data_IF_019173564382
#
_entry.id   IF_019173564382
#
_cell.length_a   1.000
_cell.length_b   1.000
_cell.length_c   1.000
_cell.angle_alpha   90.00
_cell.angle_beta   90.00
_cell.angle_gamma   90.00
#
_symmetry.space_group_name_H-M   'P 1'
#
loop_
_entity.id
_entity.type
_entity.pdbx_description
1 polymer ?
#
# COMPACT_ATOMS: atom_id res chain seq x y z
N UNK A 1 4.89 16.21 3.59
CA UNK A 1 4.53 15.46 2.61
C UNK A 1 4.25 13.56 2.46
N UNK A 2 4.81 13.05 3.65
CA UNK A 2 4.30 11.65 3.78
C UNK A 2 3.16 11.35 4.19
N UNK A 3 2.20 12.20 4.48
CA UNK A 3 1.22 11.58 5.84
C UNK A 3 -0.18 12.24 3.70
N UNK A 4 0.27 12.96 3.19
CA UNK A 4 -0.36 13.37 2.09
C UNK A 4 -0.44 11.91 0.91
N UNK A 5 0.82 11.68 0.91
CA UNK A 5 1.09 10.18 -0.05
C UNK A 5 0.40 8.93 0.46
N UNK A 6 0.59 8.95 2.13
CA UNK A 6 0.09 7.82 2.55
C UNK A 6 -1.42 7.73 2.29
N UNK A 7 -2.08 8.92 2.62
CA UNK A 7 -3.67 9.62 1.99
C UNK A 7 -4.28 8.65 0.71
N UNK A 8 -3.26 9.14 -0.49
CA UNK A 8 -3.08 9.17 -1.98
C UNK A 8 -3.04 7.36 -2.28
N UNK A 9 -2.57 6.69 -1.28
CA UNK A 9 -2.76 5.39 -1.18
C UNK A 9 -3.59 4.12 -0.60
N UNK A 10 -4.15 4.82 0.67
CA UNK A 10 -5.06 4.12 1.76
C UNK A 10 -6.51 4.46 1.09
N UNK A 11 -6.91 5.66 0.54
CA UNK A 11 -7.74 6.03 0.53
C UNK A 11 -8.59 5.40 -1.11
N UNK A 12 -8.01 5.23 -2.18
CA UNK A 12 -8.20 4.11 -3.40
C UNK A 12 -8.53 3.19 -2.75
N UNK A 13 -7.29 2.28 -2.09
CA UNK A 13 -7.03 1.27 -1.39
C UNK A 13 -8.40 0.74 -1.03
N UNK A 14 -8.82 1.57 0.09
CA UNK A 14 -10.20 1.18 0.37
C UNK A 14 -11.14 1.20 -0.51
N UNK A 15 -11.55 2.03 -1.30
CA UNK A 15 -12.45 1.60 -2.16
C UNK A 15 -12.86 0.29 -3.30
N UNK A 16 -11.49 0.07 -3.29
CA UNK A 16 -11.41 -1.12 -3.96
C UNK A 16 -11.18 -2.34 -3.48
N UNK A 17 -11.15 -2.15 -1.73
CA UNK A 17 -11.21 -2.96 -1.01
C UNK A 17 -12.55 -3.50 -0.99
N UNK A 18 -13.44 -2.28 -0.90
CA UNK A 18 -15.11 -2.61 -0.80
C UNK A 18 -15.87 -3.72 -1.62
N UNK A 19 -15.19 -2.76 -3.30
CA UNK A 19 -15.47 -3.88 -4.44
C UNK A 19 -14.97 -4.68 -4.09
N UNK A 20 -13.49 -5.63 -3.65
CA UNK A 20 -13.14 -6.98 -3.94
C UNK A 20 -14.35 -7.48 -3.56
N UNK A 21 -14.34 -6.92 -1.83
CA UNK A 21 -15.16 -7.50 -0.85
C UNK A 21 -16.72 -8.30 -1.62
N UNK A 22 -17.46 -7.08 -2.03
CA UNK A 22 -18.78 -7.72 -2.46
C UNK A 22 -18.64 -8.59 -4.12
N UNK A 23 -17.38 -8.00 -4.77
CA UNK A 23 -17.34 -9.07 -6.05
C UNK A 23 -16.96 -10.86 -5.58
N UNK A 24 -16.00 -10.83 -4.31
CA UNK A 24 -15.84 -12.40 -3.58
C UNK A 24 -16.70 -13.20 -3.31
N UNK A 25 -17.07 -12.48 -2.20
CA UNK A 25 -18.51 -12.78 -1.28
C UNK A 25 -19.72 -12.87 -2.17
N UNK A 26 -20.13 -12.02 -3.25
CA UNK A 26 -20.85 -12.48 -4.32
C UNK A 26 -21.04 -14.10 -5.25
N UNK A 27 -19.69 -14.22 -4.89
CA UNK A 27 -19.49 -16.05 -5.67
C UNK A 27 -19.28 -16.74 -4.51
N UNK A 28 -18.87 -16.81 -3.06
CA UNK A 28 -18.24 -17.30 -2.02
C UNK A 28 -18.73 -16.86 -0.80
N UNK A 29 -19.81 -18.12 -0.40
CA UNK A 29 -20.60 -17.87 1.24
C UNK A 29 -19.29 -17.88 2.38
N UNK A 30 -19.02 -16.84 2.79
CA UNK A 30 -18.91 -16.43 4.01
C UNK A 30 -18.62 -17.53 5.10
N UNK A 31 -19.24 -18.59 5.24
CA UNK A 31 -19.78 -19.19 6.17
C UNK A 31 -19.17 -20.30 5.59
N UNK A 32 -18.88 -20.59 4.47
CA UNK A 32 -18.15 -21.72 3.85
C UNK A 32 -16.72 -21.49 4.09
N UNK A 33 -16.06 -20.79 4.50
CA UNK A 33 -14.59 -20.43 5.07
C UNK A 33 -14.22 -21.27 5.93
N UNK A 34 -13.14 -22.35 5.64
CA UNK A 34 -12.92 -22.94 6.55
C UNK A 34 -11.28 -22.63 6.61
N UNK A 35 -10.20 -22.16 7.90
CA UNK A 35 -9.27 -22.34 8.23
C UNK A 35 -8.56 -23.40 9.36
N UNK A 36 -7.74 -23.34 8.52
CA UNK A 36 -6.66 -25.05 8.79
C UNK A 36 -8.04 -26.08 9.17
N UNK A 37 -8.68 -25.93 8.54
CA UNK A 37 -9.78 -27.58 8.27
C UNK A 37 -10.81 -27.43 8.90
N UNK A 38 -10.63 -26.41 10.09
CA UNK A 38 -11.97 -25.79 11.18
C UNK A 38 -12.80 -24.69 10.31
N UNK A 39 -14.13 -25.33 10.54
CA UNK A 39 -14.68 -23.84 10.27
C UNK A 39 -14.65 -22.85 11.22
N UNK A 40 -14.20 -21.54 10.79
CA UNK A 40 -14.47 -20.06 10.88
C UNK A 40 -15.31 -20.00 12.31
N UNK A 41 -14.86 -20.06 13.37
CA UNK A 41 -16.35 -19.84 14.47
C UNK A 41 -16.20 -17.97 14.51
N UNK A 42 -15.94 -17.72 13.38
CA UNK A 42 -16.03 -16.12 13.79
C UNK A 42 -17.67 -15.73 12.98
N UNK A 43 -18.38 -15.08 13.40
CA UNK A 43 -19.46 -14.64 12.56
C UNK A 43 -19.70 -14.24 11.69
N UNK A 44 -20.44 -14.58 10.16
CA UNK A 44 -20.46 -13.70 8.90
C UNK A 44 -19.70 -11.77 9.27
N UNK A 45 -20.47 -11.30 9.83
CA UNK A 45 -19.58 -10.15 10.06
C UNK A 45 -18.59 -10.19 10.29
N UNK A 46 -17.99 -10.99 11.06
CA UNK A 46 -16.55 -10.83 11.82
C UNK A 46 -15.58 -11.18 10.52
N UNK A 47 -16.03 -12.32 9.72
CA UNK A 47 -15.48 -12.83 8.07
C UNK A 47 -15.27 -11.76 7.28
N UNK A 48 -16.95 -10.90 7.26
CA UNK A 48 -16.58 -9.61 6.21
C UNK A 48 -15.59 -8.53 6.77
N UNK A 49 -15.66 -8.01 7.69
CA UNK A 49 -14.90 -7.24 8.32
C UNK A 49 -13.22 -7.73 8.76
N UNK A 50 -12.57 -8.91 8.57
CA UNK A 50 -11.52 -9.41 8.51
C UNK A 50 -10.84 -9.14 6.92
N UNK A 51 -12.47 -10.22 6.08
CA UNK A 51 -11.36 -9.84 4.22
C UNK A 51 -11.28 -8.50 4.01
N UNK A 52 -12.46 -7.33 4.68
CA UNK A 52 -12.06 -6.16 3.88
C UNK A 52 -10.75 -5.58 4.26
N UNK A 53 -10.15 -5.86 5.69
CA UNK A 53 -9.00 -5.62 6.09
C UNK A 53 -7.99 -6.21 5.39
N UNK A 54 -7.95 -7.33 5.32
CA UNK A 54 -7.14 -8.29 4.30
C UNK A 54 -6.74 -7.71 3.01
N UNK A 55 -7.74 -7.42 2.23
CA UNK A 55 -7.87 -6.98 1.09
C UNK A 55 -7.58 -5.54 0.66
N UNK A 56 -7.55 -4.67 1.23
CA UNK A 56 -7.32 -3.29 1.75
C UNK A 56 -5.89 -3.36 2.14
N UNK A 57 -5.29 -4.52 3.13
CA UNK A 57 -3.81 -4.52 3.33
C UNK A 57 -2.97 -4.32 1.92
N UNK A 58 -3.65 -5.52 1.14
CA UNK A 58 -3.09 -6.26 0.23
C UNK A 58 -2.95 -4.96 -1.35
N UNK A 59 -4.26 -4.51 -1.16
CA UNK A 59 -4.36 -3.09 -2.33
C UNK A 59 -3.33 -2.39 -1.57
N UNK A 60 -3.29 -1.72 -0.81
CA UNK A 60 -2.49 -0.47 -0.40
C UNK A 60 -1.55 -1.21 -0.46
N UNK A 61 -0.35 -2.37 -0.26
CA UNK A 61 0.60 -2.70 -0.61
C UNK A 61 1.09 -3.08 -1.87
N UNK A 62 0.57 -3.24 -2.48
CA UNK A 62 0.07 -3.10 -4.49
C UNK A 62 0.77 -1.65 -4.79
N UNK A 63 -0.42 -0.95 -3.88
CA UNK A 63 0.02 0.82 -4.68
C UNK A 63 1.06 1.39 -4.18
N UNK A 64 1.62 0.99 -2.60
CA UNK A 64 2.01 1.55 -2.18
C UNK A 64 4.01 1.19 -3.31
N UNK A 65 4.23 -0.32 -2.98
CA UNK A 65 5.32 -0.83 -4.20
C UNK A 65 5.00 -0.04 -5.82
N UNK A 66 3.88 0.39 -6.34
CA UNK A 66 3.55 1.17 -7.47
C UNK A 66 4.08 2.36 -7.55
N UNK A 67 4.26 3.24 -6.19
CA UNK A 67 4.29 4.41 -5.71
C UNK A 67 6.16 4.25 -5.65
N UNK A 68 6.87 3.15 -5.11
CA UNK A 68 7.80 2.81 -4.70
C UNK A 68 8.89 2.88 -6.31
N UNK A 69 8.21 1.98 -7.12
CA UNK A 69 9.03 1.81 -8.51
C UNK A 69 8.83 3.14 -9.66
N UNK A 70 8.05 3.95 -9.33
CA UNK A 70 7.42 4.86 -10.22
C UNK A 70 8.40 6.80 -9.44
N UNK A 71 8.99 6.04 -8.72
CA UNK A 71 10.01 7.21 -8.00
C UNK A 71 10.97 7.76 -9.32
N UNK A 72 11.20 8.76 -9.01
CA UNK A 72 12.13 9.07 -10.48
C UNK A 72 13.58 9.30 -9.32
N UNK A 73 14.99 9.10 -10.90
CA UNK A 73 15.91 9.01 -9.69
C UNK A 73 16.45 10.31 -9.47
N UNK A 74 15.83 11.64 -10.08
CA UNK A 74 15.98 13.05 -9.64
C UNK A 74 15.22 13.12 -8.10
N UNK A 75 14.44 12.25 -7.78
CA UNK A 75 14.02 12.02 -6.19
C UNK A 75 14.65 11.35 -5.72
N UNK A 76 14.95 9.85 -5.73
CA UNK A 76 15.62 8.89 -5.05
C UNK A 76 17.28 9.66 -4.77
N UNK A 77 17.85 10.36 -5.72
CA UNK A 77 19.39 10.75 -5.65
C UNK A 77 19.29 12.63 -5.75
N UNK A 78 18.03 13.19 -4.73
CA UNK A 78 18.40 14.46 -4.69
C UNK A 78 19.13 14.78 -3.67
N UNK A 79 20.24 16.14 -4.55
CA UNK A 79 21.17 16.72 -3.63
C UNK A 79 20.74 17.08 -2.35
N UNK A 80 20.73 16.96 -0.79
CA UNK A 80 20.37 17.85 -0.06
C UNK A 80 20.79 19.33 0.36
N UNK A 81 21.37 19.76 -0.75
CA UNK A 81 21.95 21.05 -0.70
C UNK A 81 20.82 22.30 -1.29
N UNK A 82 20.84 23.24 -1.01
CA UNK A 82 20.04 24.34 -1.88
C UNK A 82 20.60 24.49 -3.43
N UNK A 83 20.30 24.79 -4.16
CA UNK A 83 20.58 24.63 -5.78
C UNK A 83 21.79 25.95 -5.78
N UNK A 84 21.71 27.40 -4.92
CA UNK A 84 23.00 27.86 -4.80
C UNK A 84 24.10 27.80 -4.71
N UNK A 85 24.05 26.22 -3.73
CA UNK A 85 25.17 25.89 -3.03
C UNK A 85 25.69 24.68 -3.71
N UNK A 86 24.91 23.98 -4.62
CA UNK A 86 25.57 22.98 -5.42
C UNK A 86 26.71 22.69 -5.80
N UNK A 87 27.55 22.07 -5.11
CA UNK A 87 28.82 21.40 -5.83
C UNK A 87 28.78 20.62 -7.02
N UNK A 88 29.50 21.20 -8.07
CA UNK A 88 29.75 20.39 -9.18
C UNK A 88 29.88 18.94 -9.37
N UNK A 89 30.66 18.51 -8.30
CA UNK A 89 30.26 16.92 -8.50
C UNK A 89 29.54 16.52 -7.25
N UNK A 90 28.52 17.24 -7.16
CA UNK A 90 27.23 16.64 -6.29
C UNK A 90 26.42 15.43 -6.86
N UNK A 91 26.89 14.54 -8.27
CA UNK A 91 26.58 13.60 -8.74
C UNK A 91 27.43 12.54 -8.17
N UNK A 92 28.80 12.86 -8.00
CA UNK A 92 29.73 11.38 -7.36
C UNK A 92 29.32 11.76 -5.78
N UNK A 93 29.19 10.61 -5.58
CA UNK A 93 28.91 9.82 -4.26
C UNK A 93 30.28 9.50 -3.68
N UNK A 94 30.64 10.85 -3.07
CA UNK A 94 31.82 11.19 -1.91
C UNK A 94 30.93 11.65 -0.70
N UNK A 95 31.15 11.11 0.09
CA UNK A 95 30.26 11.88 1.91
C UNK A 95 31.31 13.44 1.24
N UNK A 96 29.84 14.23 2.02
CA UNK A 96 30.28 15.66 1.72
C UNK A 96 31.15 15.75 3.12
N UNK A 97 32.09 16.20 3.10
CA UNK A 97 33.04 16.56 4.63
C UNK A 97 32.00 17.54 5.44
#
# INVERSE_FOLDING_TARGET
MWIQRLMWIAWPAFLMAGVLEMLVFAFVDPQDLHWAGHSLSLSREGVYTAAFFVFWIVTMASSALTTLLAMSPFEVNRCPVPVDQRPADCHKSTPCP
#
